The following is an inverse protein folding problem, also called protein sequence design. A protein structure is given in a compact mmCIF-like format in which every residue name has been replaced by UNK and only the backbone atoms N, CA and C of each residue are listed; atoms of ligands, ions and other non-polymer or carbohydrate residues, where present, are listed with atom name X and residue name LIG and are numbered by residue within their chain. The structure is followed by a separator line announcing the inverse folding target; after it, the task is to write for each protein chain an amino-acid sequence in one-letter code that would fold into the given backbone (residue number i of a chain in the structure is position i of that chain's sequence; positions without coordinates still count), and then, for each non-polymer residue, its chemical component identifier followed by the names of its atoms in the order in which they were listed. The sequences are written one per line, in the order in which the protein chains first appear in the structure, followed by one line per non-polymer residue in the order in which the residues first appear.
data_IF_404807807151
#
_entry.id   IF_404807807151
#
_cell.length_a   1.000
_cell.length_b   1.000
_cell.length_c   1.000
_cell.angle_alpha   90.00
_cell.angle_beta   90.00
_cell.angle_gamma   90.00
#
_symmetry.space_group_name_H-M   'P 1'
#
loop_
_entity.id
_entity.type
_entity.pdbx_description
1 polymer ?
#
# COMPACT_ATOMS: atom_id res chain seq x y z
N UNK A 1 20.57 -0.92 -6.79
CA UNK A 1 19.35 -0.63 -7.75
C UNK A 1 18.42 0.07 -6.90
N UNK A 2 18.44 1.10 -7.59
CA UNK A 2 16.82 2.69 -6.72
C UNK A 2 16.22 2.03 -6.45
N UNK A 3 15.67 1.75 -5.59
CA UNK A 3 14.35 1.28 -4.92
C UNK A 3 13.13 2.79 -5.06
N UNK A 4 13.14 2.49 -6.21
CA UNK A 4 11.96 3.80 -7.04
C UNK A 4 10.37 3.44 -6.72
N UNK A 5 10.34 3.64 -5.23
CA UNK A 5 9.00 3.07 -5.19
C UNK A 5 8.49 4.20 -6.28
N UNK A 6 7.48 3.76 -7.16
CA UNK A 6 7.01 4.69 -8.28
C UNK A 6 6.12 5.38 -7.74
N UNK A 7 6.27 6.92 -8.01
CA UNK A 7 5.54 8.17 -7.29
C UNK A 7 3.62 8.10 -7.38
N UNK A 8 3.67 7.16 -8.62
CA UNK A 8 1.99 6.83 -8.77
C UNK A 8 1.37 5.77 -7.69
N UNK A 9 2.47 4.97 -7.28
CA UNK A 9 1.60 3.78 -6.19
C UNK A 9 2.10 5.08 -4.57
N UNK A 10 2.51 5.80 -4.28
CA UNK A 10 2.50 6.50 -3.15
C UNK A 10 1.29 7.22 -3.12
N UNK A 11 1.19 7.86 -4.25
CA UNK A 11 -0.30 8.74 -4.46
C UNK A 11 -1.37 8.03 -4.47
N UNK A 12 -1.45 6.94 -4.95
CA UNK A 12 -2.68 5.67 -5.04
C UNK A 12 -3.24 5.53 -3.61
N UNK A 13 -2.10 4.67 -2.98
CA UNK A 13 -1.73 4.79 -1.38
C UNK A 13 -2.34 6.16 -0.95
N UNK A 14 -1.75 7.49 -0.57
CA UNK A 14 -2.62 7.71 -0.15
C UNK A 14 -3.82 8.54 -0.26
N UNK A 15 -4.49 8.46 -1.38
CA UNK A 15 -5.84 8.46 -2.04
C UNK A 15 -6.79 7.36 -1.88
N UNK A 16 -6.33 6.48 -1.35
CA UNK A 16 -6.94 4.81 -0.70
C UNK A 16 -6.76 4.95 1.00
N UNK A 17 -5.62 5.80 1.19
CA UNK A 17 -5.60 5.65 2.55
C UNK A 17 -6.29 6.97 3.32
N UNK A 18 -7.78 6.42 3.85
CA UNK A 18 -8.65 7.42 5.06
C UNK A 18 -7.87 7.27 6.36
N UNK A 19 -7.21 8.46 6.66
CA UNK A 19 -6.58 9.17 7.84
C UNK A 19 -5.72 8.10 8.17
N UNK A 20 -4.68 7.83 7.28
CA UNK A 20 -3.29 7.37 7.93
C UNK A 20 -3.20 5.68 7.79
N UNK A 21 -4.76 4.89 7.41
CA UNK A 21 -4.82 3.64 7.49
C UNK A 21 -5.26 3.81 5.73
N UNK A 22 -4.87 1.97 5.63
CA UNK A 22 -4.96 1.63 4.43
C UNK A 22 -6.30 -0.05 5.18
N UNK A 23 -6.93 -0.59 4.42
CA UNK A 23 -7.45 -1.73 4.08
C UNK A 23 -6.42 -2.86 3.29
N UNK A 24 -5.81 -3.90 3.79
CA UNK A 24 -5.34 -4.86 2.56
C UNK A 24 -6.01 -5.03 1.65
N UNK A 25 -7.13 -5.14 1.64
CA UNK A 25 -7.97 -5.34 0.13
C UNK A 25 -7.70 -4.18 -0.95
N UNK A 26 -7.81 -2.72 -0.15
CA UNK A 26 -7.25 -1.38 -1.10
C UNK A 26 -5.99 -1.42 -1.15
N UNK A 27 -4.86 -1.60 -0.58
CA UNK A 27 -3.89 -2.02 -0.90
C UNK A 27 -3.41 -3.23 -2.14
N UNK A 28 -3.89 -4.08 -1.96
CA UNK A 28 -4.41 -5.14 -3.12
C UNK A 28 -4.38 -5.30 -4.13
N UNK A 29 -5.87 -4.06 -4.56
CA UNK A 29 -6.43 -3.64 -5.25
C UNK A 29 -5.88 -2.42 -6.16
N UNK A 30 -5.32 -2.09 -5.51
CA UNK A 30 -4.10 -0.82 -5.90
C UNK A 30 -3.01 -1.58 -6.27
N UNK A 31 -2.12 -2.26 -6.14
CA UNK A 31 -1.29 -3.32 -6.65
C UNK A 31 -1.60 -3.95 -8.13
N UNK A 32 -2.75 -4.32 -7.91
CA UNK A 32 -3.46 -5.14 -9.31
C UNK A 32 -3.71 -3.65 -10.07
N UNK A 33 -4.56 -2.77 -9.92
CA UNK A 33 -4.31 -1.72 -10.73
C UNK A 33 -3.01 -1.15 -11.39
N UNK A 34 -2.26 -0.89 -10.38
CA UNK A 34 -0.75 -0.58 -11.02
C UNK A 34 -0.11 -1.55 -11.20
N UNK A 35 0.00 -2.54 -11.86
CA UNK A 35 0.62 -3.53 -11.77
C UNK A 35 2.09 -3.49 -10.87
N UNK A 36 1.83 -3.28 -9.74
CA UNK A 36 2.96 -3.22 -8.29
C UNK A 36 2.94 -4.58 -8.19
N UNK A 37 3.98 -4.91 -7.45
CA UNK A 37 4.12 -6.28 -6.57
C UNK A 37 3.86 -5.44 -5.05
N UNK A 38 2.49 -6.55 -4.13
CA UNK A 38 1.74 -6.28 -2.91
C UNK A 38 3.47 -6.18 -1.98
N UNK A 39 4.65 -6.35 -2.28
CA UNK A 39 5.63 -5.99 -1.52
C UNK A 39 6.06 -4.87 -1.27
N UNK A 40 6.33 -4.28 -2.52
CA UNK A 40 6.51 -2.97 -3.03
C UNK A 40 5.21 -2.02 -2.45
N UNK A 41 4.52 -1.94 -2.71
CA UNK A 41 2.69 -1.66 -1.50
C UNK A 41 3.37 -1.50 -0.38
N UNK A 42 3.66 -2.86 0.23
CA UNK A 42 3.97 -2.71 1.62
C UNK A 42 5.05 -2.09 2.42
N UNK A 43 6.31 -2.17 1.63
CA UNK A 43 7.33 -1.24 1.32
C UNK A 43 7.07 0.52 1.82
N UNK A 44 6.03 0.70 0.74
CA UNK A 44 5.68 2.03 0.68
C UNK A 44 4.46 2.66 1.42
N UNK A 45 3.80 1.50 2.17
CA UNK A 45 2.92 1.89 3.64
C UNK A 45 4.19 1.91 4.60
N UNK A 46 5.14 0.91 4.29
CA UNK A 46 5.70 1.42 5.87
C UNK A 46 7.03 2.52 5.79
N UNK A 47 7.20 3.05 4.61
CA UNK A 47 7.50 3.97 4.32
C UNK A 47 6.73 5.26 4.72
N UNK A 48 5.77 5.36 4.41
CA UNK A 48 4.45 6.49 4.87
C UNK A 48 3.99 6.02 5.72
N UNK A 49 3.97 5.50 6.83
CA UNK A 49 3.99 4.92 8.09
C UNK A 49 2.19 4.73 8.28
N UNK A 50 2.00 4.20 7.34
CA UNK A 50 0.25 4.15 7.23
C UNK A 50 -0.01 2.63 7.99
N UNK A 51 -0.95 2.58 8.86
CA UNK A 51 -1.36 1.12 9.38
C UNK A 51 -2.37 0.68 8.22
N UNK A 52 -1.75 -0.57 8.25
CA UNK A 52 -2.40 -1.60 7.46
C UNK A 52 -3.69 -1.94 8.58
N UNK A 53 -5.02 -1.85 7.96
CA UNK A 53 -6.20 -2.31 9.54
C UNK A 53 -7.42 -3.06 8.66
N UNK A 54 -7.37 -4.06 8.80
CA UNK A 54 -7.86 -5.37 8.29
C UNK A 54 -7.02 -5.86 7.53
N UNK A 55 -6.41 -6.60 7.51
CA UNK A 55 -5.51 -7.81 6.84
C UNK A 55 -6.59 -9.03 6.95
N UNK A 56 -7.36 -9.57 6.01
CA UNK A 56 -8.22 -10.23 5.70
C UNK A 56 -7.63 -11.92 6.10
N UNK A 57 -6.35 -12.15 6.45
CA UNK A 57 -5.65 -13.57 6.38
C UNK A 57 -5.55 -13.08 8.67
N UNK A 58 -5.95 -12.41 9.40
CA UNK A 58 -6.02 -12.14 10.79
C UNK A 58 -4.59 -11.59 11.48
N UNK A 59 -3.34 -11.27 10.48
CA UNK A 59 -1.98 -10.98 10.70
C UNK A 59 -1.66 -9.52 10.87
N UNK A 60 -2.13 -9.06 12.61
CA UNK A 60 -2.29 -7.85 12.54
C UNK A 60 -0.57 -8.65 13.27
#
# INVERSE_FOLDING_TARGET
MSEDIPQNVIEAIKAAAEDGRISCEKALELANELEAPTLLVGRALDFLEIKVTSCQLGCF
#
